data_IF_990985267827
#
_entry.id   IF_990985267827
#
_cell.length_a   1.000
_cell.length_b   1.000
_cell.length_c   1.000
_cell.angle_alpha   90.00
_cell.angle_beta   90.00
_cell.angle_gamma   90.00
#
_symmetry.space_group_name_H-M   'P 1'
#
loop_
_entity.id
_entity.type
_entity.pdbx_description
1 polymer ?
#
# COMPACT_ATOMS: atom_id res chain seq x y z
N UNK A 1 -16.34 -0.35 -20.73
CA UNK A 1 -16.09 -1.41 -19.76
C UNK A 1 -15.50 0.40 -19.08
N UNK A 2 -15.96 0.70 -17.79
CA UNK A 2 -15.80 2.49 -17.68
C UNK A 2 -14.59 2.51 -17.15
N UNK A 3 -13.83 3.52 -17.40
CA UNK A 3 -12.20 3.91 -16.82
C UNK A 3 -12.47 4.03 -15.26
N UNK A 4 -13.73 4.63 -14.44
CA UNK A 4 -13.64 4.96 -13.43
C UNK A 4 -13.48 3.35 -13.07
N UNK A 5 -14.50 2.07 -13.27
CA UNK A 5 -14.72 0.69 -12.68
C UNK A 5 -13.09 0.44 -12.63
N UNK A 6 -12.28 0.45 -13.63
CA UNK A 6 -10.63 0.08 -13.54
C UNK A 6 -9.79 0.75 -12.84
N UNK A 7 -10.11 2.16 -12.66
CA UNK A 7 -9.20 2.64 -11.47
C UNK A 7 -9.83 2.36 -9.74
N UNK A 8 -11.10 2.10 -9.88
CA UNK A 8 -12.05 1.62 -8.69
C UNK A 8 -11.21 0.02 -8.37
N UNK A 9 -11.09 -0.87 -9.50
CA UNK A 9 -10.18 -1.99 -9.13
C UNK A 9 -9.13 -1.89 -8.73
N UNK A 10 -8.01 -0.72 -9.61
CA UNK A 10 -6.87 -0.72 -9.18
C UNK A 10 -6.11 -0.51 -7.81
N UNK A 11 -7.06 0.97 -7.31
CA UNK A 11 -7.20 1.13 -5.79
C UNK A 11 -7.34 0.40 -4.45
N UNK A 12 -8.07 -0.55 -4.66
CA UNK A 12 -8.55 -1.92 -4.28
C UNK A 12 -7.54 -2.53 -4.06
N UNK A 13 -6.82 -2.70 -5.52
CA UNK A 13 -5.30 -3.77 -5.20
C UNK A 13 -4.16 -3.47 -4.19
N UNK A 14 -4.19 -1.95 -4.55
CA UNK A 14 -3.44 -0.84 -3.94
C UNK A 14 -3.49 -1.35 -2.69
N UNK A 15 -4.62 -1.35 -1.92
CA UNK A 15 -4.97 -1.34 -0.57
C UNK A 15 -5.47 0.21 -0.33
N UNK A 16 -6.28 0.93 -0.92
CA UNK A 16 -7.32 1.50 -0.68
C UNK A 16 -8.41 1.27 -0.48
N UNK A 17 -9.04 1.69 0.86
CA UNK A 17 -10.37 1.94 2.08
C UNK A 17 -10.85 2.15 1.08
N UNK A 18 -12.66 2.13 0.80
CA UNK A 18 -13.89 2.57 0.58
C UNK A 18 -13.68 3.86 0.67
N UNK A 19 -13.22 4.40 1.65
CA UNK A 19 -13.78 5.86 2.00
C UNK A 19 -12.30 6.44 0.98
N UNK A 20 -11.07 6.41 0.83
CA UNK A 20 -9.44 6.99 0.82
C UNK A 20 -10.18 6.41 -0.86
N UNK A 21 -10.83 5.61 -1.49
CA UNK A 21 -11.13 5.35 -3.11
C UNK A 21 -12.15 6.04 -3.56
N UNK A 22 -13.23 6.32 -2.66
CA UNK A 22 -14.73 7.30 -2.53
C UNK A 22 -13.57 8.93 -3.51
N UNK A 23 -13.02 9.29 -2.04
CA UNK A 23 -12.21 10.35 -2.10
C UNK A 23 -11.19 10.44 -3.34
N UNK A 24 -10.39 9.59 -3.83
CA UNK A 24 -9.43 9.45 -4.79
C UNK A 24 -10.37 9.77 -6.11
N UNK A 25 -11.35 9.45 -6.12
CA UNK A 25 -12.30 9.09 -7.51
C UNK A 25 -12.92 10.67 -7.55
N UNK A 26 -13.44 11.25 -6.29
CA UNK A 26 -13.85 12.84 -6.37
C UNK A 26 -12.71 13.80 -7.08
N UNK A 27 -11.24 14.04 -6.62
CA UNK A 27 -10.16 14.01 -7.34
C UNK A 27 -10.08 14.10 -8.56
N UNK A 28 -9.98 13.21 -8.80
CA UNK A 28 -9.97 12.24 -10.46
C UNK A 28 -10.82 12.96 -10.97
N UNK A 29 -12.50 13.14 -11.05
CA UNK A 29 -13.12 14.09 -11.40
C UNK A 29 -13.56 15.50 -11.14
N UNK A 30 -12.22 15.89 -10.56
CA UNK A 30 -12.07 17.79 -10.11
C UNK A 30 -11.34 17.80 -11.33
N UNK A 31 -10.55 16.86 -11.91
CA UNK A 31 -9.77 17.58 -13.21
C UNK A 31 -7.77 17.20 -12.42
N UNK A 32 -7.07 18.36 -13.21
CA UNK A 32 -5.81 18.22 -13.24
C UNK A 32 -5.83 19.31 -11.92
N UNK A 33 -6.53 20.19 -11.26
CA UNK A 33 -5.95 20.71 -9.88
C UNK A 33 -6.45 19.82 -9.23
N UNK A 34 -6.68 18.67 -9.04
CA UNK A 34 -6.64 17.70 -7.98
C UNK A 34 -5.25 16.94 -8.46
N UNK A 35 -4.71 17.41 -9.57
CA UNK A 35 -2.93 15.89 -9.74
C UNK A 35 -2.23 16.26 -8.36
N UNK A 36 -1.68 17.15 -7.56
CA UNK A 36 -0.44 17.39 -6.52
C UNK A 36 -1.22 16.44 -5.22
N UNK A 37 -2.86 16.80 -5.00
CA UNK A 37 -3.70 16.23 -3.70
C UNK A 37 -3.33 14.49 -4.19
N UNK A 38 -3.60 13.74 -5.51
CA UNK A 38 -3.83 12.57 -6.07
C UNK A 38 -2.64 11.71 -6.16
N UNK A 39 -1.45 12.61 -6.57
CA UNK A 39 0.28 12.92 -6.20
C UNK A 39 0.75 12.05 -4.39
N UNK A 40 0.21 13.23 -3.71
CA UNK A 40 0.16 13.05 -2.11
C UNK A 40 -0.25 11.72 -2.11
N UNK A 41 -1.71 11.98 -2.21
CA UNK A 41 -2.41 10.11 -1.71
C UNK A 41 -1.57 9.15 -1.96
N UNK A 42 -1.08 9.01 -3.17
CA UNK A 42 -0.19 7.99 -3.71
C UNK A 42 0.88 7.51 -3.40
N UNK A 43 1.74 8.83 -2.65
CA UNK A 43 3.19 8.77 -2.25
C UNK A 43 2.64 8.26 -1.01
N UNK A 44 2.04 8.92 0.05
CA UNK A 44 1.71 8.39 1.28
C UNK A 44 0.88 6.82 1.39
N UNK A 45 0.62 6.09 0.57
CA UNK A 45 0.35 4.66 0.28
C UNK A 45 1.20 4.13 0.03
N UNK A 46 2.02 4.57 -0.98
CA UNK A 46 3.53 4.05 -1.27
C UNK A 46 4.59 3.40 -0.47
N UNK A 47 4.99 4.94 0.78
CA UNK A 47 5.59 4.86 1.86
C UNK A 47 4.78 3.70 3.13
N UNK A 48 3.73 3.61 3.56
CA UNK A 48 2.88 2.95 4.09
C UNK A 48 2.88 1.20 3.95
N UNK A 49 3.17 1.04 2.06
CA UNK A 49 3.23 -0.08 2.03
C UNK A 49 4.95 -0.60 2.10
N UNK A 50 5.81 -0.06 1.69
CA UNK A 50 7.46 0.06 2.08
C UNK A 50 7.18 -0.07 3.63
N UNK A 51 7.39 0.65 4.34
CA UNK A 51 6.86 0.32 6.23
C UNK A 51 6.72 -0.95 6.63
N UNK A 52 5.26 -1.58 6.00
CA UNK A 52 4.88 -3.07 6.26
C UNK A 52 5.95 -4.25 5.71
N UNK A 53 6.84 -3.98 4.36
CA UNK A 53 7.94 -4.81 4.10
C UNK A 53 8.55 -4.42 4.59
N UNK A 54 9.37 -3.48 5.42
CA UNK A 54 10.21 -3.68 6.02
C UNK A 54 10.42 -4.29 7.50
N UNK A 55 8.40 -4.41 8.05
CA UNK A 55 8.35 -4.57 9.24
C UNK A 55 8.53 -6.36 8.76
N UNK A 56 8.08 -6.85 7.51
CA UNK A 56 7.35 -8.19 7.58
C UNK A 56 9.14 -8.62 7.24
N UNK A 57 10.28 -7.87 6.37
CA UNK A 57 10.97 -8.22 6.81
C UNK A 57 11.73 -8.99 7.98
N UNK A 58 11.82 -7.70 8.83
CA UNK A 58 12.34 -7.92 10.59
C UNK A 58 11.76 -8.76 10.86
N UNK A 59 10.46 -9.19 10.68
CA UNK A 59 10.30 -10.77 11.29
C UNK A 59 10.60 -11.73 10.85
N UNK A 60 10.46 -12.08 9.55
CA UNK A 60 11.40 -13.41 8.69
C UNK A 60 13.00 -13.39 9.16
N UNK A 61 13.66 -12.60 9.49
CA UNK A 61 15.57 -12.27 10.29
C UNK A 61 15.02 -13.08 11.96
N UNK A 62 14.01 -12.44 12.32
CA UNK A 62 13.82 -12.83 13.90
C UNK A 62 13.38 -14.42 13.69
N UNK A 63 12.96 -14.75 12.74
CA UNK A 63 12.57 -16.25 12.90
C UNK A 63 13.65 -16.71 12.34
N UNK A 64 14.20 -16.42 11.43
CA UNK A 64 15.52 -17.62 11.38
C UNK A 64 16.58 -17.21 12.24
N UNK A 65 16.49 -16.41 13.24
CA UNK A 65 17.48 -16.34 13.84
C UNK A 65 17.36 -17.28 15.30
N UNK A 66 15.55 -17.20 15.66
CA UNK A 66 15.37 -18.29 16.61
C UNK A 66 15.49 -19.94 15.75
N UNK A 67 15.31 -20.19 14.23
CA UNK A 67 15.88 -21.55 13.86
C UNK A 67 17.26 -21.84 13.97
N UNK A 68 17.80 -20.60 13.20
CA UNK A 68 19.24 -21.06 14.18
C UNK A 68 19.90 -21.48 15.56
N UNK A 69 18.79 -20.89 15.99
CA UNK A 69 19.18 -21.08 18.00
C UNK A 69 18.48 -22.73 18.31
N UNK A 70 17.84 -22.84 17.73
CA UNK A 70 17.20 -24.21 17.86
C UNK A 70 18.36 -25.29 17.13
N UNK A 71 18.59 -24.94 15.98
CA UNK A 71 19.72 -26.07 15.44
C UNK A 71 21.36 -26.11 15.73
N UNK A 72 21.01 -24.96 16.35
CA UNK A 72 22.88 -24.77 16.87
C UNK A 72 22.80 -25.05 18.68
N UNK A 73 21.83 -25.65 19.01
CA UNK A 73 21.30 -26.09 20.67
C UNK A 73 21.81 -27.26 20.21
N UNK A 74 23.28 -27.71 20.99
CA UNK A 74 23.86 -29.29 21.36
C UNK A 74 23.54 -29.56 22.62
#
# INVERSE_FOLDING_TARGET
MDDLEKLEGKLREIGFTKTETAYYLKLFNAGECSDPERLRILGDKRKAALDEIHRLESKIISMDTMRNDIRNKK
#
